data_IF_014374427752
#
_entry.id   IF_014374427752
#
_cell.length_a   1.000
_cell.length_b   1.000
_cell.length_c   1.000
_cell.angle_alpha   90.00
_cell.angle_beta   90.00
_cell.angle_gamma   90.00
#
_symmetry.space_group_name_H-M   'P 1'
#
loop_
_entity.id
_entity.type
_entity.pdbx_description
1 polymer ?
#
# COMPACT_ATOMS: atom_id res chain seq x y z
N UNK A 1 -2.72 -9.98 10.96
CA UNK A 1 -1.53 -10.00 9.88
C UNK A 1 -1.97 -8.62 9.26
N UNK A 2 -1.15 -7.67 9.50
CA UNK A 2 -1.15 -5.96 8.84
C UNK A 2 0.03 -6.07 7.56
N UNK A 3 -0.63 -5.18 6.80
CA UNK A 3 0.29 -4.79 5.48
C UNK A 3 0.41 -3.20 5.18
N UNK A 4 1.26 -2.68 4.73
CA UNK A 4 2.30 -1.47 4.63
C UNK A 4 1.75 -1.70 3.59
N UNK A 5 0.76 -0.51 2.38
CA UNK A 5 0.51 0.04 1.68
C UNK A 5 1.42 1.19 1.31
N UNK A 6 2.24 1.33 -0.08
CA UNK A 6 3.02 2.61 -0.57
C UNK A 6 2.18 3.32 -1.46
N UNK A 7 1.61 4.01 -1.82
CA UNK A 7 1.28 5.09 -2.95
C UNK A 7 2.45 5.44 -3.55
N UNK A 8 2.63 5.15 -5.10
CA UNK A 8 3.72 5.54 -5.69
C UNK A 8 3.55 6.71 -6.73
N UNK A 9 4.21 7.73 -7.10
CA UNK A 9 4.01 8.55 -7.97
C UNK A 9 4.24 7.86 -9.60
N UNK A 10 3.40 8.18 -10.30
CA UNK A 10 3.90 7.30 -11.31
C UNK A 10 5.13 7.63 -12.65
N UNK A 11 5.58 8.92 -11.93
CA UNK A 11 6.58 9.53 -12.99
C UNK A 11 8.07 8.67 -12.61
N UNK A 12 8.60 8.80 -11.19
CA UNK A 12 9.45 8.49 -10.77
C UNK A 12 9.83 7.03 -9.81
N UNK A 13 8.54 6.84 -9.41
CA UNK A 13 8.04 5.44 -8.21
C UNK A 13 8.10 6.07 -7.13
N UNK A 14 8.26 7.15 -6.54
CA UNK A 14 8.59 7.46 -5.55
C UNK A 14 7.15 7.26 -4.45
N UNK A 15 7.80 7.05 -3.14
CA UNK A 15 6.75 7.02 -2.00
C UNK A 15 6.18 8.34 -1.82
N UNK A 16 4.41 8.65 -1.78
CA UNK A 16 3.85 9.78 -1.84
C UNK A 16 3.24 9.47 -0.58
N UNK A 17 2.78 8.14 0.04
CA UNK A 17 1.82 8.14 1.14
C UNK A 17 2.19 6.60 1.30
N UNK A 18 2.22 6.32 2.92
CA UNK A 18 2.34 4.91 3.27
C UNK A 18 0.99 5.08 4.12
N UNK A 19 0.83 3.89 4.32
CA UNK A 19 -0.51 3.22 5.31
C UNK A 19 -0.65 1.83 5.49
N UNK A 20 -0.44 1.50 7.12
CA UNK A 20 -0.50 0.12 7.66
C UNK A 20 -1.96 -0.40 8.05
N UNK A 21 -2.53 -1.09 7.35
CA UNK A 21 -3.84 -1.93 7.37
C UNK A 21 -3.89 -3.49 7.66
N UNK A 22 -5.15 -3.71 8.32
CA UNK A 22 -5.03 -5.71 8.15
C UNK A 22 -5.64 -5.81 6.77
N UNK A 23 -5.32 -7.46 6.89
CA UNK A 23 -5.62 -8.40 5.29
C UNK A 23 -6.89 -7.98 4.96
N UNK A 24 -7.85 -7.83 5.72
CA UNK A 24 -9.53 -7.53 5.09
C UNK A 24 -9.69 -6.56 4.41
N UNK A 25 -8.77 -5.35 4.82
CA UNK A 25 -8.97 -3.54 3.83
C UNK A 25 -7.84 -3.81 2.61
N UNK A 26 -7.02 -4.85 2.43
CA UNK A 26 -6.13 -4.87 1.28
C UNK A 26 -7.06 -5.41 -0.09
N UNK A 27 -7.63 -5.58 -0.30
CA UNK A 27 -8.59 -5.73 -1.66
C UNK A 27 -9.25 -4.84 -1.97
N UNK A 28 -9.82 -3.77 -0.73
CA UNK A 28 -10.57 -2.41 -1.49
C UNK A 28 -9.55 -1.90 -1.35
N UNK A 29 -8.32 -1.60 -1.02
CA UNK A 29 -7.65 -0.44 -1.28
C UNK A 29 -6.74 -0.44 -2.18
N UNK A 30 -6.74 -1.95 -3.22
CA UNK A 30 -6.21 -2.40 -4.71
C UNK A 30 -7.07 -2.31 -5.76
N UNK A 31 -8.87 -2.49 -5.12
CA UNK A 31 -9.48 -1.90 -6.83
C UNK A 31 -9.75 -0.22 -6.49
N UNK A 32 -9.79 0.09 -5.39
CA UNK A 32 -9.80 1.66 -5.34
C UNK A 32 -8.96 2.22 -6.23
N UNK A 33 -7.38 1.92 -6.23
CA UNK A 33 -6.16 2.10 -6.68
C UNK A 33 -6.65 2.08 -8.16
N UNK A 34 -6.57 0.53 -8.38
CA UNK A 34 -6.97 -0.15 -9.97
C UNK A 34 -7.76 1.07 -11.05
N UNK A 35 -9.03 1.07 -10.34
CA UNK A 35 -9.93 2.55 -10.26
C UNK A 35 -9.17 3.58 -11.29
N UNK A 36 -8.35 3.96 -10.69
CA UNK A 36 -7.58 5.69 -11.37
C UNK A 36 -6.40 5.08 -11.66
N UNK A 37 -5.83 3.74 -12.08
CA UNK A 37 -4.77 3.56 -12.33
C UNK A 37 -3.33 4.53 -11.30
N UNK A 38 -3.88 4.10 -9.85
CA UNK A 38 -3.01 4.46 -9.15
C UNK A 38 -1.74 3.37 -8.65
N UNK A 39 -0.30 3.12 -8.85
CA UNK A 39 0.76 2.84 -8.56
C UNK A 39 0.62 2.60 -7.21
N UNK A 40 0.85 1.19 -6.47
CA UNK A 40 1.28 0.82 -5.16
C UNK A 40 2.12 -0.35 -5.03
N UNK A 41 2.75 -0.55 -3.89
CA UNK A 41 3.58 -0.86 -3.73
C UNK A 41 2.99 -1.60 -1.79
N UNK A 42 2.98 -3.23 -1.83
CA UNK A 42 2.64 -3.76 -0.77
C UNK A 42 3.61 -4.72 -0.41
N UNK A 43 3.51 -4.44 0.78
CA UNK A 43 4.81 -5.51 1.82
C UNK A 43 4.05 -5.81 3.15
N UNK A 44 4.13 -6.95 3.86
CA UNK A 44 3.77 -7.00 5.38
C UNK A 44 4.83 -6.35 6.02
N UNK A 45 3.62 -5.36 6.61
CA UNK A 45 3.91 -4.67 7.73
C UNK A 45 4.73 -5.03 8.83
N UNK A 46 6.43 -4.93 8.70
CA UNK A 46 7.29 -5.46 9.63
C UNK A 46 6.36 -5.18 10.88
N UNK A 47 6.27 -6.62 11.96
CA UNK A 47 6.38 -6.22 13.62
C UNK A 47 8.09 -5.99 13.90
N UNK A 48 7.98 -4.77 13.92
CA UNK A 48 9.08 -3.93 14.88
C UNK A 48 9.66 -4.80 15.63
N UNK A 49 10.77 -5.88 15.30
CA UNK A 49 11.10 -6.92 16.46
C UNK A 49 11.80 -5.76 17.05
N UNK A 50 11.08 -5.75 18.70
CA UNK A 50 11.99 -4.82 19.91
C UNK A 50 13.03 -5.44 20.33
#
# INVERSE_FOLDING_TARGET
MRFEIMRLDEVNGTTVDSTVVDAASVNRIVQQAAAIGQRLWIRPAEVSAS
#
